data_IF_699160949788
#
_entry.id   IF_699160949788
#
_cell.length_a   1.000
_cell.length_b   1.000
_cell.length_c   1.000
_cell.angle_alpha   90.00
_cell.angle_beta   90.00
_cell.angle_gamma   90.00
#
_symmetry.space_group_name_H-M   'P 1'
#
loop_
_entity.id
_entity.type
_entity.pdbx_description
1 polymer ?
#
# COMPACT_ATOMS: atom_id res chain seq x y z
N UNK A 1 -7.16 -1.87 81.53
CA UNK A 1 -6.53 -2.28 81.15
C UNK A 1 -6.48 -3.34 79.76
N UNK A 2 -7.40 -4.29 80.47
CA UNK A 2 -7.86 -5.48 79.37
C UNK A 2 -8.33 -5.31 78.23
N UNK A 3 -8.98 -4.28 78.03
CA UNK A 3 -9.76 -3.51 76.32
C UNK A 3 -8.38 -3.03 75.22
N UNK A 4 -7.44 -2.48 76.31
CA UNK A 4 -6.61 -1.77 75.26
C UNK A 4 -5.70 -2.91 74.26
N UNK A 5 -5.21 -4.29 75.19
CA UNK A 5 -4.67 -5.45 74.87
C UNK A 5 -5.59 -6.30 73.76
N UNK A 6 -7.13 -6.17 73.74
CA UNK A 6 -7.68 -6.63 72.82
C UNK A 6 -7.77 -6.03 71.40
N UNK A 7 -7.84 -4.39 71.60
CA UNK A 7 -7.88 -3.84 70.74
C UNK A 7 -6.29 -4.10 69.87
N UNK A 8 -5.26 -3.51 70.72
CA UNK A 8 -3.89 -4.07 69.73
C UNK A 8 -3.57 -5.36 69.02
N UNK A 9 -4.50 -6.64 69.66
CA UNK A 9 -4.57 -7.58 68.88
C UNK A 9 -5.25 -8.07 67.95
N UNK A 10 -6.36 -7.43 67.93
CA UNK A 10 -7.32 -6.86 66.34
C UNK A 10 -6.61 -6.24 65.48
N UNK A 11 -5.75 -5.09 65.66
CA UNK A 11 -5.10 -4.39 65.03
C UNK A 11 -3.98 -4.72 63.95
N UNK A 12 -3.71 -5.83 65.24
CA UNK A 12 -2.52 -6.54 64.85
C UNK A 12 -2.63 -7.84 64.05
N UNK A 13 -4.22 -8.39 64.29
CA UNK A 13 -4.09 -9.40 63.15
C UNK A 13 -4.30 -8.90 61.92
N UNK A 14 -5.05 -7.49 61.92
CA UNK A 14 -5.21 -6.92 60.23
C UNK A 14 -4.37 -6.47 59.90
N UNK A 15 -3.14 -6.31 59.93
CA UNK A 15 -1.91 -6.05 59.20
C UNK A 15 -1.60 -7.16 58.60
N UNK A 16 -1.50 -8.55 59.15
CA UNK A 16 -0.92 -9.76 58.80
C UNK A 16 -2.10 -10.56 57.68
N UNK A 17 -2.95 -9.67 57.20
CA UNK A 17 -4.34 -10.02 56.68
C UNK A 17 -4.18 -9.78 55.17
N UNK A 18 -2.97 -8.28 55.15
CA UNK A 18 -2.92 -7.35 54.23
C UNK A 18 -1.90 -8.10 52.86
N UNK A 19 -2.44 -9.27 52.29
CA UNK A 19 -2.23 -9.66 50.88
C UNK A 19 -2.42 -8.93 49.76
N UNK A 20 -1.39 -7.85 49.58
CA UNK A 20 -1.36 -7.12 48.39
C UNK A 20 -0.61 -8.13 47.18
N UNK A 21 -1.78 -8.15 46.74
CA UNK A 21 -1.95 -8.92 45.41
C UNK A 21 -1.28 -7.17 44.75
N UNK A 22 0.14 -7.41 44.91
CA UNK A 22 0.23 -5.85 43.77
C UNK A 22 -0.10 -5.68 42.40
N UNK A 23 -1.62 -5.99 41.82
CA UNK A 23 -2.34 -6.39 40.47
C UNK A 23 -1.46 -5.07 39.57
N UNK A 24 -0.11 -5.22 39.04
CA UNK A 24 0.70 -4.81 38.56
C UNK A 24 -0.29 -4.76 36.94
N UNK A 25 -0.60 -3.45 36.66
CA UNK A 25 -0.99 -3.47 35.38
C UNK A 25 -0.75 -3.82 34.13
N UNK A 26 0.91 -4.12 34.19
CA UNK A 26 1.55 -5.06 33.11
C UNK A 26 2.54 -5.49 33.97
N UNK A 27 2.55 -7.14 33.79
CA UNK A 27 3.12 -8.22 33.64
C UNK A 27 4.65 -7.85 33.83
N UNK A 28 5.13 -7.25 32.75
CA UNK A 28 6.67 -6.73 32.07
C UNK A 28 6.68 -5.40 32.03
N UNK A 29 7.74 -5.35 32.64
CA UNK A 29 8.51 -3.96 32.53
C UNK A 29 8.98 -3.06 31.23
N UNK A 30 9.33 -1.64 31.41
CA UNK A 30 8.84 -1.23 29.85
C UNK A 30 10.12 -1.23 29.11
N UNK A 31 10.91 -1.98 29.70
CA UNK A 31 12.29 -2.13 28.96
C UNK A 31 12.37 -4.09 28.54
N UNK A 32 11.55 -4.81 29.27
CA UNK A 32 11.01 -6.00 28.93
C UNK A 32 10.30 -6.39 27.30
N UNK A 33 9.25 -4.93 28.15
CA UNK A 33 8.42 -4.90 26.40
C UNK A 33 9.33 -4.65 25.65
N UNK A 34 9.69 -3.65 25.46
CA UNK A 34 10.44 -2.71 24.72
C UNK A 34 11.52 -4.19 23.43
N UNK A 35 12.10 -4.60 24.54
CA UNK A 35 13.26 -5.98 23.84
C UNK A 35 11.85 -6.82 23.30
N UNK A 36 10.87 -7.53 23.90
CA UNK A 36 10.05 -8.37 23.35
C UNK A 36 9.33 -7.86 21.95
N UNK A 37 9.08 -6.40 21.58
CA UNK A 37 8.61 -5.95 20.22
C UNK A 37 10.13 -6.02 19.08
N UNK A 38 11.16 -5.54 20.07
CA UNK A 38 11.98 -6.14 18.79
C UNK A 38 12.58 -6.71 18.16
N UNK A 39 12.70 -8.07 19.25
CA UNK A 39 12.53 -9.57 19.39
C UNK A 39 11.21 -10.36 18.19
N UNK A 40 10.05 -9.93 18.93
CA UNK A 40 8.91 -10.41 17.87
C UNK A 40 9.22 -9.97 16.08
N UNK A 41 9.37 -8.35 16.05
CA UNK A 41 9.14 -8.25 14.66
C UNK A 41 10.45 -8.54 13.70
N UNK A 42 11.44 -8.28 14.61
CA UNK A 42 13.12 -9.42 13.82
C UNK A 42 12.64 -10.80 13.53
N UNK A 43 12.42 -11.76 14.57
CA UNK A 43 12.05 -12.99 14.42
C UNK A 43 10.95 -13.48 12.98
N UNK A 44 10.09 -12.49 13.16
CA UNK A 44 9.28 -12.70 12.10
C UNK A 44 9.31 -12.35 11.12
N UNK A 45 10.25 -11.15 10.70
CA UNK A 45 10.56 -11.20 9.28
C UNK A 45 11.83 -12.00 9.03
N UNK A 46 12.62 -12.02 9.52
CA UNK A 46 13.93 -13.44 9.43
C UNK A 46 13.54 -15.24 9.47
N UNK A 47 12.20 -15.28 9.68
CA UNK A 47 11.51 -16.90 10.03
C UNK A 47 10.78 -17.28 8.93
N UNK A 48 10.55 -16.09 7.72
CA UNK A 48 10.43 -15.91 6.70
C UNK A 48 11.78 -15.98 5.52
N UNK A 49 12.24 -17.61 4.96
CA UNK A 49 13.27 -17.57 4.50
C UNK A 49 13.26 -17.54 3.26
N UNK A 50 12.07 -17.00 2.29
CA UNK A 50 11.80 -17.75 1.02
C UNK A 50 12.00 -15.60 0.41
N UNK A 51 11.21 -14.74 2.40
CA UNK A 51 11.90 -13.10 1.86
C UNK A 51 10.62 -12.75 1.71
N UNK A 52 10.16 -11.12 1.39
CA UNK A 52 8.83 -10.52 1.66
C UNK A 52 8.62 -10.19 0.18
N UNK A 53 7.47 -10.35 -0.68
CA UNK A 53 7.08 -8.64 -1.42
C UNK A 53 6.90 -7.75 -0.48
N UNK A 54 7.69 -6.80 -0.98
CA UNK A 54 7.37 -5.48 -0.39
C UNK A 54 7.00 -3.93 -1.02
N UNK A 55 5.77 -3.81 -0.73
CA UNK A 55 5.78 -2.22 -2.13
C UNK A 55 5.40 -0.89 -1.51
N UNK A 56 6.30 -0.22 -2.09
CA UNK A 56 6.64 1.28 -0.67
C UNK A 56 5.88 2.50 -1.74
N UNK A 57 5.20 2.91 -1.68
CA UNK A 57 4.39 4.26 -1.81
C UNK A 57 5.02 5.09 -1.17
N UNK A 58 6.22 6.08 -1.95
CA UNK A 58 6.58 6.75 -1.16
C UNK A 58 6.39 8.70 -0.62
N UNK A 59 5.26 8.54 -1.75
CA UNK A 59 4.54 10.23 -1.69
C UNK A 59 3.36 10.04 -2.79
N UNK A 60 2.30 8.74 -2.16
CA UNK A 60 1.27 8.85 -3.12
C UNK A 60 -0.03 9.56 -2.07
N UNK A 61 -0.44 10.57 -2.88
CA UNK A 61 -1.58 11.04 -2.13
C UNK A 61 -3.49 10.31 -2.91
N UNK A 62 -3.56 9.39 -1.74
CA UNK A 62 -4.39 8.72 -1.69
C UNK A 62 -6.31 9.25 -1.87
N UNK A 63 -6.22 10.67 -1.46
CA UNK A 63 -7.37 11.51 -1.78
C UNK A 63 -7.59 11.55 -3.30
N UNK A 64 -6.31 12.18 -4.34
CA UNK A 64 -6.70 13.09 -5.14
C UNK A 64 -7.43 12.49 -5.61
N UNK A 65 -8.43 12.76 -6.33
CA UNK A 65 -9.48 11.79 -7.54
C UNK A 65 -10.22 10.62 -7.45
N UNK A 66 -10.47 11.23 -5.72
CA UNK A 66 -11.12 9.92 -5.10
C UNK A 66 -12.88 10.47 -5.21
N UNK A 67 -13.34 11.06 -5.88
CA UNK A 67 -14.82 11.48 -6.15
C UNK A 67 -14.85 12.02 -7.84
N UNK A 68 -15.75 10.60 -8.27
CA UNK A 68 -16.28 10.71 -9.44
C UNK A 68 -17.05 12.36 -9.82
N UNK A 69 -17.60 12.77 -8.79
CA UNK A 69 -18.71 13.51 -8.66
C UNK A 69 -17.98 15.14 -9.29
N UNK A 70 -16.62 14.99 -8.65
CA UNK A 70 -15.87 16.18 -8.85
C UNK A 70 -15.74 16.51 -9.88
N UNK A 71 -16.17 17.86 -10.54
CA UNK A 71 -15.78 17.78 -12.22
C UNK A 71 -14.55 18.65 -12.37
N UNK A 72 -13.57 18.17 -12.86
CA UNK A 72 -12.13 18.72 -12.80
C UNK A 72 -11.91 19.82 -14.49
N UNK A 73 -11.18 21.01 -14.69
CA UNK A 73 -11.59 21.55 -15.63
C UNK A 73 -10.26 21.19 -16.22
N UNK A 74 -9.93 21.23 -17.72
CA UNK A 74 -8.54 21.17 -18.55
C UNK A 74 -7.74 21.77 -17.92
N UNK A 75 -7.95 23.14 -17.32
CA UNK A 75 -6.56 23.74 -16.74
C UNK A 75 -5.64 22.48 -15.69
N UNK A 76 -6.51 21.87 -15.06
CA UNK A 76 -5.95 21.04 -13.93
C UNK A 76 -4.91 19.85 -14.44
N UNK A 77 -5.03 19.79 -15.46
CA UNK A 77 -4.76 18.40 -16.17
C UNK A 77 -2.89 18.42 -16.06
N UNK A 78 -2.77 19.45 -15.98
CA UNK A 78 -0.85 19.74 -16.64
C UNK A 78 -0.31 19.98 -15.24
N UNK A 79 -0.92 20.33 -13.76
CA UNK A 79 0.25 20.22 -13.08
C UNK A 79 0.56 19.19 -12.38
N UNK A 80 1.35 18.52 -12.78
CA UNK A 80 1.56 16.77 -12.20
C UNK A 80 2.15 17.06 -11.05
N UNK A 81 2.77 18.27 -10.61
CA UNK A 81 3.11 18.22 -8.55
C UNK A 81 2.59 17.65 -7.58
N UNK A 82 1.49 17.62 -8.34
CA UNK A 82 0.51 17.27 -6.94
C UNK A 82 0.09 16.26 -7.19
N UNK A 83 0.20 14.90 -8.24
CA UNK A 83 -0.18 13.84 -7.84
C UNK A 83 1.05 13.10 -7.57
N UNK A 84 1.75 13.22 -6.49
CA UNK A 84 3.18 12.88 -6.27
C UNK A 84 3.72 11.72 -6.50
N UNK A 85 4.20 10.58 -6.22
CA UNK A 85 4.98 9.00 -6.55
C UNK A 85 4.36 8.13 -6.15
N UNK A 86 3.95 7.10 -7.17
CA UNK A 86 3.17 5.98 -7.05
C UNK A 86 4.75 4.99 -6.57
N UNK A 87 3.91 3.12 -6.65
CA UNK A 87 4.35 2.55 -5.49
C UNK A 87 6.21 1.57 -6.73
N UNK A 88 6.69 1.28 -5.23
CA UNK A 88 7.93 0.32 -5.96
C UNK A 88 7.86 -1.13 -5.25
N UNK A 89 8.32 -1.95 -6.43
CA UNK A 89 7.91 -3.24 -5.95
C UNK A 89 9.42 -3.61 -5.61
N UNK A 90 9.36 -4.28 -4.04
CA UNK A 90 10.61 -4.88 -4.19
C UNK A 90 10.64 -6.01 -3.67
N UNK A 91 11.86 -7.51 -3.78
CA UNK A 91 11.38 -8.36 -2.90
C UNK A 91 12.90 -8.42 -1.86
N UNK A 92 12.71 -8.70 -0.62
CA UNK A 92 13.39 -8.29 0.79
C UNK A 92 13.83 -9.73 1.60
N UNK A 93 14.79 -9.83 1.95
CA UNK A 93 14.69 -11.37 2.76
C UNK A 93 15.78 -11.04 3.69
N UNK A 94 14.93 -10.93 4.80
CA UNK A 94 15.91 -10.34 6.01
C UNK A 94 16.84 -11.80 6.56
N UNK A 95 18.04 -11.57 6.65
CA UNK A 95 19.02 -12.53 7.56
C UNK A 95 19.33 -12.26 8.96
N UNK A 96 20.13 -13.09 9.50
CA UNK A 96 20.60 -12.79 10.77
C UNK A 96 21.69 -11.27 11.16
N UNK A 97 21.77 -11.09 12.25
CA UNK A 97 22.67 -10.06 12.48
C UNK A 97 22.25 -8.64 11.64
N UNK A 98 21.27 -8.43 11.19
CA UNK A 98 20.52 -7.06 10.60
C UNK A 98 21.49 -7.06 8.89
N UNK A 99 21.11 -8.30 8.77
CA UNK A 99 21.36 -7.88 6.62
C UNK A 99 19.99 -8.29 6.37
N UNK A 100 20.28 -7.75 5.00
CA UNK A 100 18.95 -7.74 4.66
C UNK A 100 19.71 -7.70 2.62
N UNK A 101 18.83 -8.62 2.17
CA UNK A 101 18.93 -8.79 0.98
C UNK A 101 17.84 -8.55 0.02
N UNK A 102 18.01 -7.60 -1.06
CA UNK A 102 17.12 -6.98 -1.96
C UNK A 102 17.10 -7.09 -3.45
N UNK A 103 16.12 -6.83 -3.68
CA UNK A 103 15.71 -6.47 -5.56
C UNK A 103 14.60 -5.18 -5.55
N UNK A 104 14.26 -4.88 -6.82
CA UNK A 104 13.50 -3.54 -7.08
C UNK A 104 13.13 -3.50 -8.20
N UNK A 105 11.84 -3.40 -8.82
CA UNK A 105 11.26 -3.22 -9.86
C UNK A 105 11.97 -1.82 -10.55
N UNK A 106 12.67 -0.86 -10.26
CA UNK A 106 13.17 0.50 -10.97
C UNK A 106 13.48 0.09 -12.29
N UNK A 107 14.47 -0.65 -12.45
CA UNK A 107 15.18 -1.27 -14.27
C UNK A 107 15.58 -2.55 -14.40
N UNK A 108 15.78 -2.80 -15.85
CA UNK A 108 16.23 -4.25 -15.61
C UNK A 108 17.43 -4.76 -15.12
N UNK A 109 18.44 -3.35 -14.97
CA UNK A 109 19.39 -4.43 -13.90
C UNK A 109 18.66 -4.61 -12.40
N UNK A 110 18.08 -3.62 -11.64
CA UNK A 110 17.76 -3.76 -10.53
C UNK A 110 16.67 -4.77 -10.38
N UNK A 111 15.81 -5.64 -11.48
CA UNK A 111 15.20 -6.97 -11.41
C UNK A 111 16.21 -8.09 -10.80
N UNK A 112 17.09 -7.94 -11.47
CA UNK A 112 17.99 -8.97 -11.85
C UNK A 112 19.41 -9.28 -10.35
N UNK A 113 19.80 -7.79 -10.21
CA UNK A 113 20.71 -7.80 -9.32
C UNK A 113 20.26 -7.31 -7.92
N UNK A 114 21.13 -8.48 -6.92
CA UNK A 114 20.62 -8.40 -5.92
C UNK A 114 21.38 -7.76 -4.86
N UNK A 115 21.53 -6.63 -3.99
CA UNK A 115 22.14 -6.34 -3.15
C UNK A 115 22.09 -6.06 -1.89
N UNK A 116 22.70 -6.48 -1.56
CA UNK A 116 23.09 -6.35 0.50
C UNK A 116 22.96 -5.02 1.40
N UNK A 117 22.37 -5.25 2.03
CA UNK A 117 21.88 -3.93 2.81
C UNK A 117 22.24 -4.21 4.29
N UNK A 118 21.92 -3.16 5.37
CA UNK A 118 22.06 -3.27 7.07
C UNK A 118 20.73 -3.03 7.32
N UNK A 119 19.69 -3.82 7.96
CA UNK A 119 18.96 -2.74 9.25
C UNK A 119 18.85 -3.22 10.69
N UNK A 120 17.99 -2.25 11.43
CA UNK A 120 18.07 -2.42 12.51
C UNK A 120 16.81 -1.90 12.84
N UNK A 121 16.47 -2.83 13.72
CA UNK A 121 14.80 -2.81 14.83
C UNK A 121 14.95 -2.22 15.75
N UNK A 122 14.30 -0.87 16.25
CA UNK A 122 14.02 -0.09 17.19
C UNK A 122 12.86 -0.16 17.75
N UNK A 123 12.82 0.05 19.39
CA UNK A 123 11.30 -0.13 20.05
C UNK A 123 11.59 1.22 20.81
N UNK A 124 10.95 2.49 20.51
CA UNK A 124 10.94 3.54 21.36
C UNK A 124 9.92 3.99 21.76
N UNK A 125 8.40 4.35 21.40
CA UNK A 125 7.02 4.45 21.73
C UNK A 125 6.58 3.54 20.82
N UNK A 126 7.09 3.31 19.54
CA UNK A 126 6.71 2.45 18.48
C UNK A 126 7.98 1.54 18.14
N UNK A 127 8.08 0.54 17.57
CA UNK A 127 8.43 -0.37 16.94
C UNK A 127 8.99 0.20 15.53
N UNK A 128 10.32 0.09 15.29
CA UNK A 128 10.82 0.83 13.94
C UNK A 128 11.82 0.04 13.32
N UNK A 129 11.77 -0.53 11.79
CA UNK A 129 12.37 -0.67 11.20
C UNK A 129 13.30 0.22 10.35
N UNK A 130 14.86 0.40 10.50
CA UNK A 130 15.51 1.72 9.75
C UNK A 130 16.01 0.96 8.57
N UNK A 131 16.89 1.33 7.77
CA UNK A 131 17.59 0.78 6.59
C UNK A 131 19.21 1.71 6.89
N UNK A 132 20.35 0.98 7.50
CA UNK A 132 21.39 1.75 7.80
C UNK A 132 22.53 1.95 6.57
N UNK A 133 22.28 1.02 5.83
CA UNK A 133 23.44 1.19 4.80
C UNK A 133 22.69 1.52 3.62
N UNK A 134 23.18 2.19 2.39
CA UNK A 134 22.14 2.64 0.97
C UNK A 134 22.41 1.26 0.35
N UNK A 135 20.96 1.31 -0.15
CA UNK A 135 20.27 0.33 -1.12
C UNK A 135 19.39 0.71 -1.47
N UNK A 136 18.01 0.02 -2.47
CA UNK A 136 17.04 0.51 -3.31
C UNK A 136 16.69 1.77 -2.65
N UNK A 137 16.12 0.86 -1.12
CA UNK A 137 15.21 2.11 -0.72
C UNK A 137 16.00 3.34 -1.01
N UNK A 138 17.02 3.82 -0.73
CA UNK A 138 17.77 5.12 -0.41
C UNK A 138 17.20 5.77 -1.71
N UNK A 139 17.46 5.12 -3.10
CA UNK A 139 16.56 5.69 -4.05
C UNK A 139 15.56 6.81 -4.31
N UNK A 140 14.84 6.21 -3.35
CA UNK A 140 13.41 7.32 -3.09
C UNK A 140 13.74 8.17 -2.11
N UNK A 141 14.65 8.30 -1.38
CA UNK A 141 15.33 9.48 0.01
C UNK A 141 15.70 10.64 -1.00
N UNK A 142 15.04 11.73 -1.25
CA UNK A 142 15.35 13.25 -1.79
C UNK A 142 13.62 13.71 -2.26
N UNK A 143 13.41 14.88 -2.35
CA UNK A 143 13.03 15.42 -2.37
C UNK A 143 11.84 15.53 -3.49
N UNK A 144 12.18 14.85 -4.38
CA UNK A 144 11.69 14.37 -5.59
C UNK A 144 10.30 13.49 -4.77
N UNK A 145 10.77 12.39 -4.51
CA UNK A 145 10.25 10.66 -3.96
C UNK A 145 9.76 10.97 -2.93
N UNK A 146 9.98 11.96 -1.86
CA UNK A 146 10.35 11.66 -0.42
C UNK A 146 9.94 10.88 0.44
N UNK A 147 10.94 9.57 -0.17
CA UNK A 147 10.66 8.22 0.86
C UNK A 147 11.54 8.35 1.60
N UNK A 148 11.54 7.91 2.54
CA UNK A 148 11.85 7.48 4.06
C UNK A 148 13.06 6.13 4.14
N UNK A 149 13.72 5.94 5.12
CA UNK A 149 14.59 4.77 5.27
C UNK A 149 14.07 4.59 6.84
N UNK A 150 13.33 4.93 7.42
CA UNK A 150 13.16 5.00 9.03
C UNK A 150 11.46 4.62 8.86
N UNK A 151 10.84 3.14 9.22
CA UNK A 151 9.29 3.38 8.64
C UNK A 151 8.89 2.63 10.70
N UNK A 152 7.52 2.83 10.89
CA UNK A 152 6.63 2.74 12.10
C UNK A 152 6.31 1.15 11.93
N UNK A 153 6.26 0.42 12.65
CA UNK A 153 5.49 -0.89 12.46
C UNK A 153 4.37 -0.98 12.59
N UNK A 154 3.10 -0.94 11.94
CA UNK A 154 1.82 -1.15 12.69
C UNK A 154 0.78 -1.78 13.05
N UNK A 155 1.83 -3.11 12.91
CA UNK A 155 0.66 -4.50 12.99
C UNK A 155 0.20 -5.20 11.81
N UNK A 156 -0.33 -5.86 11.58
CA UNK A 156 -1.02 -6.84 10.25
C UNK A 156 -2.14 -5.38 9.91
N UNK A 157 -2.94 -5.67 8.34
CA UNK A 157 -3.96 -5.06 7.73
C UNK A 157 -4.81 -6.29 7.87
N UNK A 158 -5.68 -6.09 7.55
CA UNK A 158 -7.30 -7.05 7.10
C UNK A 158 -6.89 -8.70 6.26
N UNK A 159 -5.66 -8.71 5.53
CA UNK A 159 -5.06 -9.90 4.63
C UNK A 159 -4.12 -9.77 5.18
N UNK A 160 -3.65 -9.27 6.56
CA UNK A 160 -2.63 -10.16 7.39
C UNK A 160 -1.14 -9.78 6.87
N UNK A 161 -1.18 -8.65 5.90
CA UNK A 161 0.49 -8.31 5.52
C UNK A 161 0.27 -7.49 6.68
N UNK A 162 2.42 -7.26 6.95
CA UNK A 162 3.12 -6.28 7.72
C UNK A 162 2.50 -4.84 7.08
N UNK A 163 1.94 -3.78 8.12
CA UNK A 163 2.23 -2.59 7.38
C UNK A 163 2.88 -1.18 8.24
N UNK A 164 3.64 -0.80 7.61
CA UNK A 164 4.81 -0.15 7.73
C UNK A 164 4.03 1.31 7.32
N UNK A 165 4.22 2.01 8.10
CA UNK A 165 4.12 4.08 8.02
C UNK A 165 5.46 4.91 8.19
N UNK A 166 5.98 5.79 7.75
CA UNK A 166 7.11 6.86 7.99
C UNK A 166 6.68 7.95 9.72
N UNK A 167 7.02 8.19 9.94
CA UNK A 167 7.07 9.18 11.01
C UNK A 167 6.48 10.68 10.47
N UNK A 168 6.69 10.71 9.06
CA UNK A 168 5.85 11.94 8.33
C UNK A 168 4.45 11.25 8.48
N UNK A 169 3.83 11.53 9.20
CA UNK A 169 2.26 12.75 8.93
C UNK A 169 0.94 11.68 9.71
N UNK A 170 0.41 13.24 10.49
CA UNK A 170 -0.93 13.49 10.63
C UNK A 170 -1.68 13.51 9.16
N UNK A 171 -0.98 13.37 7.94
CA UNK A 171 -2.06 14.18 7.00
C UNK A 171 -2.05 12.50 6.34
N UNK A 172 -3.88 12.42 6.66
CA UNK A 172 -4.32 11.55 5.86
C UNK A 172 -3.54 11.37 4.44
N UNK A 173 -3.66 9.67 4.01
CA UNK A 173 -3.63 9.19 2.68
C UNK A 173 -2.02 9.49 2.21
N UNK A 174 -0.68 9.53 3.03
CA UNK A 174 0.26 9.86 2.84
C UNK A 174 1.30 8.09 3.33
N UNK A 175 2.38 8.18 2.78
CA UNK A 175 3.41 7.16 2.82
C UNK A 175 3.40 5.82 3.41
N UNK A 176 2.73 4.31 2.51
CA UNK A 176 2.75 2.89 3.91
C UNK A 176 3.89 2.10 3.00
N UNK A 177 3.82 0.62 3.30
CA UNK A 177 4.71 -0.64 3.14
C UNK A 177 3.87 -1.06 3.41
N UNK A 178 4.04 -2.17 2.89
CA UNK A 178 2.76 -3.36 2.43
C UNK A 178 3.95 -4.43 2.53
N UNK A 179 4.43 -5.28 3.05
CA UNK A 179 4.79 -6.84 3.11
C UNK A 179 3.79 -8.04 3.31
N UNK A 180 3.97 -8.39 2.08
CA UNK A 180 3.44 -10.05 1.83
C UNK A 180 4.47 -10.62 2.33
N UNK A 181 4.13 -12.15 2.86
CA UNK A 181 5.31 -13.11 3.02
C UNK A 181 5.44 -14.04 1.72
N UNK A 182 6.27 -14.43 1.11
CA UNK A 182 6.65 -14.86 0.29
C UNK A 182 6.61 -16.79 0.22
N UNK A 183 6.25 -17.19 -0.29
CA UNK A 183 5.87 -18.77 0.05
C UNK A 183 6.86 -19.33 -0.57
N UNK A 184 7.62 -19.12 -1.53
CA UNK A 184 8.41 -20.10 -1.57
C UNK A 184 10.00 -19.18 -2.04
N UNK A 185 11.01 -20.06 -1.95
CA UNK A 185 12.24 -19.25 -2.01
C UNK A 185 12.79 -18.66 -3.66
N UNK A 186 12.04 -19.83 -4.53
CA UNK A 186 11.95 -19.13 -6.36
C UNK A 186 11.20 -17.46 -5.91
N UNK A 187 9.89 -17.19 -5.63
CA UNK A 187 9.89 -16.32 -5.74
C UNK A 187 10.21 -14.84 -5.14
N UNK A 188 11.10 -15.15 -4.97
CA UNK A 188 12.50 -14.18 -4.45
C UNK A 188 12.61 -13.54 -5.54
N UNK A 189 13.35 -14.14 -6.31
CA UNK A 189 13.39 -13.69 -7.85
C UNK A 189 12.64 -13.35 -8.81
N UNK A 190 11.66 -14.26 -8.95
CA UNK A 190 10.48 -14.06 -10.08
C UNK A 190 9.09 -13.07 -9.50
N UNK A 191 8.86 -12.65 -8.48
CA UNK A 191 7.94 -11.86 -8.22
C UNK A 191 8.67 -10.33 -8.19
N UNK A 192 9.63 -10.06 -8.34
CA UNK A 192 9.98 -8.54 -8.78
C UNK A 192 10.13 -8.50 -10.14
N UNK A 193 10.47 -9.65 -10.61
CA UNK A 193 10.97 -9.75 -12.13
C UNK A 193 9.23 -9.68 -13.10
N UNK A 194 8.37 -10.88 -12.47
CA UNK A 194 6.54 -10.63 -13.02
C UNK A 194 6.10 -9.34 -12.34
N UNK A 195 6.23 -8.81 -11.68
CA UNK A 195 5.83 -6.83 -10.80
C UNK A 195 6.56 -6.23 -12.00
N UNK A 196 8.16 -6.11 -12.36
CA UNK A 196 8.43 -5.69 -13.54
C UNK A 196 7.92 -5.51 -14.64
N UNK A 197 7.77 -6.49 -15.27
CA UNK A 197 7.42 -7.19 -16.53
C UNK A 197 5.40 -6.64 -16.67
N UNK A 198 4.47 -6.61 -15.69
CA UNK A 198 3.36 -6.11 -15.86
C UNK A 198 3.17 -4.80 -15.62
N UNK A 199 4.50 -4.19 -15.17
CA UNK A 199 4.42 -2.57 -14.97
C UNK A 199 4.61 -2.29 -16.31
N UNK A 200 5.42 -2.64 -17.06
CA UNK A 200 6.10 -2.26 -17.93
C UNK A 200 5.01 -2.74 -19.81
N UNK A 201 4.43 -3.27 -19.39
CA UNK A 201 2.66 -3.76 -19.96
C UNK A 201 1.82 -2.82 -20.33
N UNK A 202 1.61 -2.19 -18.68
CA UNK A 202 0.65 -1.41 -18.74
C UNK A 202 1.76 -0.09 -19.05
N UNK A 203 2.25 0.38 -19.22
CA UNK A 203 3.13 1.92 -19.48
C UNK A 203 3.67 1.34 -20.73
N UNK A 204 3.32 0.61 -21.46
CA UNK A 204 3.56 0.53 -22.70
C UNK A 204 2.19 0.82 -23.45
N UNK A 205 1.36 0.24 -22.84
CA UNK A 205 -0.25 1.01 -23.43
C UNK A 205 -0.49 2.27 -23.96
N UNK A 206 -0.74 2.44 -25.32
CA UNK A 206 -0.55 3.65 -25.94
C UNK A 206 -1.86 4.55 -25.59
N UNK A 207 -2.85 3.74 -25.08
CA UNK A 207 -4.10 4.50 -24.72
C UNK A 207 -4.76 4.15 -23.67
N UNK A 208 -4.42 3.36 -22.54
CA UNK A 208 -5.13 3.05 -21.45
C UNK A 208 -6.59 3.17 -20.98
N UNK A 209 -7.60 2.36 -21.25
CA UNK A 209 -8.42 3.24 -21.02
C UNK A 209 -9.75 2.16 -19.91
N UNK A 210 -10.36 2.86 -19.14
CA UNK A 210 -10.64 2.24 -17.78
C UNK A 210 -12.17 2.10 -18.35
N UNK A 211 -12.54 1.06 -17.87
CA UNK A 211 -14.26 0.53 -17.90
C UNK A 211 -14.58 0.10 -17.10
N UNK A 212 -15.71 0.45 -16.26
CA UNK A 212 -16.23 -0.03 -15.07
C UNK A 212 -17.42 -0.10 -15.46
N UNK A 213 -18.20 -1.54 -14.96
CA UNK A 213 -19.64 -2.33 -15.17
C UNK A 213 -19.88 -2.92 -14.54
N UNK A 214 -21.34 -3.03 -14.15
CA UNK A 214 -21.94 -4.60 -13.35
C UNK A 214 -23.44 -4.81 -14.71
N UNK A 215 -23.25 -5.66 -15.51
CA UNK A 215 -24.02 -6.44 -16.31
C UNK A 215 -24.26 -5.34 -17.05
N UNK A 216 -25.16 -4.94 -17.91
CA UNK A 216 -25.18 -4.04 -19.11
C UNK A 216 -25.25 -2.32 -18.20
N UNK A 217 -25.12 -2.25 -17.28
CA UNK A 217 -24.94 -0.63 -16.33
C UNK A 217 -23.37 -0.81 -16.59
N UNK A 218 -22.97 0.74 -17.16
CA UNK A 218 -21.80 1.63 -16.73
C UNK A 218 -21.78 2.58 -15.84
N UNK A 219 -20.68 2.28 -15.35
CA UNK A 219 -20.40 3.21 -13.99
C UNK A 219 -19.25 4.19 -14.14
N UNK A 220 -18.78 3.99 -15.45
CA UNK A 220 -17.40 4.23 -15.15
C UNK A 220 -16.77 4.70 -16.87
N UNK A 221 -16.68 5.04 -17.51
CA UNK A 221 -16.17 4.94 -18.99
C UNK A 221 -15.40 5.95 -19.13
N UNK A 222 -13.73 5.98 -19.17
CA UNK A 222 -12.80 6.76 -19.76
C UNK A 222 -13.04 6.83 -21.41
N UNK A 223 -12.90 8.00 -22.14
CA UNK A 223 -13.00 7.97 -23.05
C UNK A 223 -11.88 9.15 -23.55
N UNK A 224 -11.41 9.43 -22.81
CA UNK A 224 -9.96 11.22 -23.21
C UNK A 224 -8.58 10.29 -23.54
N UNK A 225 -7.82 10.69 -24.18
CA UNK A 225 -6.52 10.40 -24.04
C UNK A 225 -5.40 11.59 -23.83
N UNK A 226 -5.20 11.06 -22.56
CA UNK A 226 -3.91 12.24 -21.82
C UNK A 226 -2.54 12.82 -22.74
N UNK A 227 -2.44 11.84 -24.05
CA UNK A 227 -1.30 11.71 -24.78
C UNK A 227 -1.28 12.64 -25.57
N UNK A 228 -2.25 13.14 -26.19
CA UNK A 228 -2.03 14.38 -27.27
C UNK A 228 -1.25 15.34 -27.60
N UNK A 229 -0.97 16.02 -26.36
CA UNK A 229 0.28 17.17 -25.18
C UNK A 229 1.29 16.70 -24.90
N UNK A 230 1.73 15.35 -25.14
CA UNK A 230 2.93 15.26 -24.00
C UNK A 230 2.85 14.33 -22.47
N UNK A 231 1.78 15.33 -21.94
CA UNK A 231 1.71 14.89 -20.80
C UNK A 231 1.71 13.45 -19.91
N UNK A 232 1.73 12.56 -20.78
CA UNK A 232 1.46 11.46 -20.68
C UNK A 232 3.13 11.07 -19.86
N UNK A 233 4.36 11.27 -20.76
CA UNK A 233 5.52 10.48 -20.22
C UNK A 233 6.30 10.82 -19.14
N UNK A 234 5.94 12.17 -18.39
CA UNK A 234 6.23 13.63 -17.36
C UNK A 234 5.33 12.34 -16.00
N UNK A 235 4.29 11.79 -16.21
CA UNK A 235 3.29 11.34 -15.41
C UNK A 235 3.67 9.87 -14.83
N UNK A 236 3.54 9.09 -16.25
CA UNK A 236 3.46 7.48 -16.28
C UNK A 236 4.71 7.11 -15.61
N UNK A 237 5.89 7.29 -16.46
CA UNK A 237 7.03 6.52 -16.07
C UNK A 237 7.95 7.52 -14.90
N UNK A 238 7.73 8.75 -14.69
CA UNK A 238 8.63 9.21 -13.72
C UNK A 238 7.81 8.90 -12.42
N UNK A 239 6.74 9.21 -12.42
CA UNK A 239 5.79 9.68 -10.93
C UNK A 239 5.11 7.97 -10.79
N UNK A 240 4.89 7.31 -11.77
CA UNK A 240 3.51 6.60 -11.99
C UNK A 240 2.63 6.38 -11.25
N UNK A 241 2.14 6.88 -11.78
CA UNK A 241 0.62 8.04 -11.94
C UNK A 241 -0.19 7.87 -12.64
N UNK A 242 -1.61 7.73 -12.97
CA UNK A 242 -2.13 7.35 -14.49
C UNK A 242 -3.83 8.29 -13.84
N UNK A 243 -4.20 8.97 -14.89
CA UNK A 243 -5.45 9.00 -14.71
C UNK A 243 -6.16 9.15 -15.78
N UNK A 244 -7.87 8.20 -15.14
CA UNK A 244 -8.49 7.57 -16.45
C UNK A 244 -9.38 8.53 -16.19
N UNK A 245 -10.16 9.43 -17.50
CA UNK A 245 -10.52 10.22 -17.39
C UNK A 245 -12.08 10.02 -18.81
N UNK A 246 -12.81 10.68 -18.22
CA UNK A 246 -14.34 10.71 -19.17
C UNK A 246 -14.78 11.87 -19.12
N UNK A 247 -14.67 12.20 -20.45
CA UNK A 247 -15.34 13.90 -21.08
C UNK A 247 -17.01 14.20 -20.60
N UNK A 248 -17.31 15.03 -19.79
CA UNK A 248 -18.35 15.72 -19.12
C UNK A 248 -19.01 16.92 -20.09
N UNK A 249 -18.14 17.47 -20.35
CA UNK A 249 -18.21 18.43 -21.32
C UNK A 249 -17.42 19.24 -22.62
N UNK A 250 -18.03 18.41 -23.30
CA UNK A 250 -17.20 18.67 -24.91
C UNK A 250 -16.53 20.35 -24.89
N UNK A 251 -15.62 20.49 -25.82
CA UNK A 251 -15.15 22.01 -26.07
C UNK A 251 -15.91 21.62 -28.14
N UNK A 252 -16.98 22.98 -27.67
CA UNK A 252 -17.61 23.18 -29.22
C UNK A 252 -16.62 24.02 -29.84
N UNK A 253 -15.56 24.32 -30.14
CA UNK A 253 -14.22 24.41 -30.76
C UNK A 253 -13.31 22.97 -31.15
N UNK A 254 -13.59 22.83 -32.47
CA UNK A 254 -13.12 21.65 -32.81
C UNK A 254 -11.17 21.29 -32.37
N UNK A 255 -10.86 20.04 -32.29
CA UNK A 255 -9.45 20.07 -31.82
C UNK A 255 -9.34 20.31 -30.41
N UNK A 256 -10.22 21.42 -30.33
CA UNK A 256 -9.48 21.62 -28.34
C UNK A 256 -10.07 21.03 -27.22
N UNK A 257 -9.12 20.98 -26.47
CA UNK A 257 -8.91 20.16 -25.21
C UNK A 257 -10.76 20.19 -24.43
N UNK A 258 -11.67 18.90 -24.18
CA UNK A 258 -12.81 19.31 -23.71
C UNK A 258 -12.56 20.02 -22.06
N UNK A 259 -14.25 20.92 -22.33
CA UNK A 259 -13.34 22.11 -20.87
C UNK A 259 -13.79 21.10 -19.20
N UNK A 260 -14.05 19.81 -19.15
CA UNK A 260 -14.21 19.37 -18.39
C UNK A 260 -14.28 17.90 -18.25
N UNK A 261 -13.90 17.32 -16.63
CA UNK A 261 -13.53 16.15 -16.99
C UNK A 261 -13.88 15.23 -15.63
N UNK A 262 -15.04 14.12 -15.85
CA UNK A 262 -14.60 13.16 -14.57
C UNK A 262 -13.38 12.42 -14.46
N UNK A 263 -13.30 12.19 -13.51
CA UNK A 263 -11.48 11.84 -13.37
C UNK A 263 -11.53 10.87 -11.95
N UNK A 264 -10.67 9.22 -12.60
CA UNK A 264 -10.06 8.53 -11.58
C UNK A 264 -8.39 8.10 -11.63
N UNK A 265 -7.94 8.83 -11.07
CA UNK A 265 -6.54 8.29 -10.81
C UNK A 265 -6.21 7.99 -9.82
N UNK A 266 -4.83 7.46 -9.39
CA UNK A 266 -3.92 6.93 -8.52
C UNK A 266 -2.76 6.64 -8.96
N UNK A 267 -1.62 6.56 -7.78
CA UNK A 267 -0.43 6.11 -7.80
C UNK A 267 -0.37 4.64 -8.11
N UNK A 268 0.59 3.91 -9.21
CA UNK A 268 0.24 2.51 -9.25
C UNK A 268 1.63 2.05 -8.98
N UNK A 269 1.86 0.20 -9.22
CA UNK A 269 2.39 -0.28 -8.54
C UNK A 269 3.00 -1.87 -9.44
N UNK A 270 3.56 -2.28 -9.83
CA UNK A 270 3.55 -3.78 -10.76
C UNK A 270 3.36 -4.79 -9.42
N UNK A 271 2.67 -5.67 -9.68
CA UNK A 271 2.58 -6.96 -8.94
C UNK A 271 2.77 -8.07 -9.29
N UNK A 272 3.28 -9.76 -8.70
CA UNK A 272 3.29 -10.67 -9.72
C UNK A 272 2.27 -10.92 -10.44
N UNK A 273 1.05 -10.44 -9.97
CA UNK A 273 -0.03 -10.96 -10.62
C UNK A 273 -0.37 -10.54 -11.93
N UNK A 274 0.12 -8.45 -11.80
CA UNK A 274 -0.74 -7.68 -12.55
C UNK A 274 -0.13 -6.20 -12.09
N UNK A 275 -1.02 -5.28 -12.04
CA UNK A 275 -0.90 -4.30 -11.43
C UNK A 275 -1.96 -3.76 -9.87
N UNK A 276 -1.02 -2.24 -9.08
CA UNK A 276 -2.11 -1.89 -8.06
C UNK A 276 -2.21 -0.84 -8.19
N UNK A 277 -3.05 -0.22 -7.47
CA UNK A 277 -3.05 1.36 -7.74
C UNK A 277 -3.42 1.46 -6.00
N UNK A 278 -3.18 2.20 -5.66
CA UNK A 278 -2.96 3.04 -4.34
C UNK A 278 -3.20 4.32 -3.83
N UNK A 279 -4.31 5.01 -2.97
CA UNK A 279 -5.24 4.07 -2.68
C UNK A 279 -6.31 3.14 -3.32
N UNK A 280 -6.43 3.32 -4.60
CA UNK A 280 -6.91 2.58 -5.49
C UNK A 280 -8.36 4.10 -6.82
N UNK A 281 -8.81 2.98 -7.27
CA UNK A 281 -9.16 4.29 -8.35
C UNK A 281 -11.10 3.75 -7.55
N UNK A 282 -11.27 4.74 -7.04
CA UNK A 282 -12.62 5.06 -6.08
C UNK A 282 -13.70 5.51 -6.84
N UNK A 283 -14.81 4.53 -7.23
CA UNK A 283 -16.20 4.51 -7.73
C UNK A 283 -16.78 5.79 -6.09
N UNK A 284 -16.75 5.17 -4.95
CA UNK A 284 -16.94 5.81 -3.80
C UNK A 284 -16.65 5.55 -2.97
N UNK A 285 -16.93 5.43 -1.56
CA UNK A 285 -16.08 5.17 -0.53
C UNK A 285 -15.90 3.67 0.02
N UNK A 286 -16.97 2.77 -0.78
CA UNK A 286 -16.72 0.92 -0.71
C UNK A 286 -16.51 0.66 -1.82
N UNK A 287 -16.75 1.06 -2.71
CA UNK A 287 -16.56 0.64 -4.37
C UNK A 287 -15.02 1.10 -4.82
N UNK A 288 -13.87 0.12 -4.44
CA UNK A 288 -12.55 1.07 -4.39
C UNK A 288 -12.09 -0.33 -5.36
N UNK A 289 -11.02 -0.02 -6.68
CA UNK A 289 -10.84 -1.04 -7.36
C UNK A 289 -9.29 -0.68 -7.20
N UNK A 290 -8.15 -1.86 -6.57
CA UNK A 290 -7.38 -1.26 -6.47
C UNK A 290 -6.09 -2.27 -6.84
N UNK A 291 -6.54 -3.42 -6.72
CA UNK A 291 -5.64 -4.75 -7.14
C UNK A 291 -6.34 -5.39 -8.61
N UNK A 292 -5.79 -4.80 -10.10
CA UNK A 292 -5.93 -5.98 -11.49
C UNK A 292 -4.78 -6.96 -11.36
N UNK A 293 -5.63 -8.29 -11.48
CA UNK A 293 -4.95 -9.31 -12.76
C UNK A 293 -5.02 -8.98 -14.29
N UNK A 294 -3.17 -9.13 -14.43
CA UNK A 294 -3.04 -9.24 -16.26
C UNK A 294 -4.10 -10.31 -16.61
N UNK A 295 -4.51 -10.42 -17.76
CA UNK A 295 -5.40 -11.21 -18.42
C UNK A 295 -4.98 -10.43 -19.72
N UNK A 296 -3.93 -11.72 -20.65
CA UNK A 296 -3.57 -11.31 -21.62
C UNK A 296 -2.84 -10.06 -21.89
N UNK A 297 -2.98 -9.14 -22.36
CA UNK A 297 -2.88 -7.91 -22.66
C UNK A 297 -3.77 -6.62 -22.29
N UNK A 298 -4.74 -7.31 -21.05
CA UNK A 298 -4.92 -6.10 -20.36
C UNK A 298 -4.75 -6.73 -18.79
N UNK A 299 -5.92 -5.67 -18.14
CA UNK A 299 -6.11 -5.57 -17.08
C UNK A 299 -7.19 -5.40 -16.40
N UNK A 300 -7.95 -6.70 -15.92
CA UNK A 300 -9.16 -6.86 -14.56
C UNK A 300 -8.96 -6.60 -13.19
N UNK A 301 -10.35 -6.29 -12.70
CA UNK A 301 -10.33 -6.62 -11.04
C UNK A 301 -11.42 -6.83 -10.94
N UNK A 302 -12.78 -7.90 -10.70
CA UNK A 302 -13.85 -7.99 -10.50
C UNK A 302 -13.77 -7.98 -9.02
N UNK A 303 -14.96 -7.18 -8.27
CA UNK A 303 -14.71 -6.77 -6.69
C UNK A 303 -16.02 -8.17 -6.02
N UNK A 304 -15.43 -8.73 -5.28
CA UNK A 304 -16.11 -9.83 -4.58
C UNK A 304 -16.65 -8.92 -2.94
N UNK A 305 -17.70 -9.16 -2.40
CA UNK A 305 -18.03 -9.01 -0.69
C UNK A 305 -16.85 -10.22 0.06
N UNK A 306 -16.38 -9.69 1.23
CA UNK A 306 -15.75 -10.64 1.77
C UNK A 306 -15.93 -10.17 3.37
N UNK A 307 -16.35 -10.89 4.21
CA UNK A 307 -16.55 -11.15 5.63
C UNK A 307 -15.37 -11.22 6.61
N UNK A 308 -14.89 -9.95 7.16
CA UNK A 308 -13.66 -10.08 8.37
C UNK A 308 -14.31 -10.19 9.81
N UNK A 309 -14.25 -11.43 10.54
CA UNK A 309 -14.63 -11.72 11.64
C UNK A 309 -14.64 -10.74 12.64
N UNK A 310 -12.80 -10.88 12.76
CA UNK A 310 -11.75 -9.67 13.67
C UNK A 310 -12.57 -8.59 14.05
N UNK A 311 -13.18 -7.89 13.10
CA UNK A 311 -13.73 -6.21 12.56
C UNK A 311 -15.22 -6.56 12.48
N UNK A 312 -15.45 -7.60 12.14
CA UNK A 312 -17.25 -7.56 11.93
C UNK A 312 -17.38 -6.66 10.96
N UNK A 313 -17.09 -6.82 9.82
CA UNK A 313 -17.35 -5.73 8.53
C UNK A 313 -17.50 -6.94 7.33
N UNK A 314 -18.10 -6.16 5.97
CA UNK A 314 -17.76 -6.53 5.01
C UNK A 314 -17.25 -5.34 4.24
N UNK A 315 -15.89 -5.73 3.50
CA UNK A 315 -15.26 -4.98 2.65
C UNK A 315 -15.56 -5.64 1.15
N UNK A 316 -14.83 -4.67 0.16
CA UNK A 316 -15.07 -5.05 -1.57
C UNK A 316 -13.99 -5.24 -1.70
N UNK A 317 -13.36 -6.65 -2.15
CA UNK A 317 -12.05 -6.74 -2.59
C UNK A 317 -11.73 -7.33 -3.95
N UNK A 318 -10.39 -7.45 -4.30
CA UNK A 318 -10.48 -7.81 -5.81
C UNK A 318 -10.74 -9.51 -5.58
N UNK A 319 -11.43 -10.17 -6.98
CA UNK A 319 -11.50 -11.28 -6.74
C UNK A 319 -10.40 -12.52 -6.77
N UNK A 320 -9.02 -11.99 -7.59
CA UNK A 320 -8.17 -13.02 -6.94
C UNK A 320 -7.19 -12.55 -6.14
N UNK A 321 -7.24 -12.21 -5.26
CA UNK A 321 -6.94 -12.05 -3.71
C UNK A 321 -7.82 -12.67 -3.45
N UNK A 322 -9.19 -12.40 -3.27
CA UNK A 322 -9.96 -13.32 -2.15
C UNK A 322 -11.14 -14.30 -3.48
N UNK A 323 -10.52 -15.16 -3.96
CA UNK A 323 -11.48 -16.43 -5.08
C UNK A 323 -12.66 -17.30 -4.20
N UNK A 324 -12.51 -16.99 -3.05
CA UNK A 324 -13.74 -17.29 -1.68
C UNK A 324 -14.84 -16.41 -1.99
N UNK A 325 -14.55 -15.15 -2.36
CA UNK A 325 -15.52 -14.03 -2.03
C UNK A 325 -16.82 -14.23 -2.72
N UNK A 326 -17.85 -13.68 -1.85
CA UNK A 326 -19.29 -13.53 -2.67
C UNK A 326 -19.39 -12.43 -3.99
N UNK A 327 -19.66 -13.34 -5.12
CA UNK A 327 -19.13 -12.13 -6.51
C UNK A 327 -20.50 -11.10 -6.09
N UNK A 328 -19.91 -10.07 -6.96
CA UNK A 328 -20.68 -8.75 -7.03
C UNK A 328 -21.41 -8.67 -8.35
N UNK A 329 -20.25 -8.79 -9.43
CA UNK A 329 -20.69 -8.96 -10.91
C UNK A 329 -20.23 -7.39 -11.25
N UNK A 330 -19.65 -6.43 -10.41
CA UNK A 330 -18.83 -4.86 -10.23
C UNK A 330 -17.42 -5.19 -10.98
N UNK A 331 -17.10 -4.90 -11.88
CA UNK A 331 -15.76 -5.23 -12.51
C UNK A 331 -15.44 -4.12 -13.46
N UNK A 332 -14.13 -3.87 -13.49
CA UNK A 332 -13.04 -2.67 -13.95
C UNK A 332 -11.75 -3.68 -14.74
N UNK A 333 -12.49 -3.09 -16.08
CA UNK A 333 -11.00 -3.20 -17.18
C UNK A 333 -10.35 -2.30 -17.51
N UNK A 334 -8.97 -2.37 -17.47
CA UNK A 334 -8.32 -1.31 -18.05
C UNK A 334 -7.51 -2.04 -19.55
N UNK A 335 -7.43 -1.21 -20.55
CA UNK A 335 -7.09 -2.09 -21.57
C UNK A 335 -6.86 -0.80 -22.89
N UNK A 336 -5.58 -1.06 -23.66
CA UNK A 336 -5.09 -0.03 -24.52
C UNK A 336 -6.15 -0.51 -25.77
N UNK A 337 -7.13 0.84 -25.98
CA UNK A 337 -8.10 1.24 -27.00
C UNK A 337 -7.05 2.37 -27.87
N UNK A 338 -7.10 1.58 -29.41
CA UNK A 338 -6.65 2.20 -30.07
C UNK A 338 -7.35 3.66 -30.28
N UNK A 339 -6.05 4.41 -30.66
CA UNK A 339 -6.39 5.56 -31.19
C UNK A 339 -6.87 5.73 -32.49
N UNK A 340 -7.69 6.38 -33.31
CA UNK A 340 -8.09 6.46 -34.87
C UNK A 340 -6.94 7.62 -34.54
N UNK A 341 -5.87 7.73 -35.54
CA UNK A 341 -4.35 8.31 -36.08
C UNK A 341 -5.33 8.76 -37.25
#
# INVERSE_FOLDING_TARGET
MKYLSYILLTILGCVFYSCHDEEREFVNTPTQRKRQAIEALNTELVNNKAGWLVMYFPKTDSLLFSNISDKIKAEYQYSTERYGYGGVCFTMRFLQHGKVEMRADFDPKSVTTSIMGEYKIEANSCTQLTFLTTNYIHKLVNDSYGGACNWLYQGRDEDGLLVFKTASYLKPACEYILMKPLQDVHEFTDAVKQAYDNRRVFERMKNPQLYIHRGGRVYFQSDYYLGRNGGRVATTEKQRYYLFMEVTKPNPIPDYPPKEFSVLGSGYCGTPKGITFRAGLRLNNKQVFADFQRVDNHFEAELVEVYHPEWRSIRLVSKHLHPEGKITGLKAVIQDVPTNE
#
